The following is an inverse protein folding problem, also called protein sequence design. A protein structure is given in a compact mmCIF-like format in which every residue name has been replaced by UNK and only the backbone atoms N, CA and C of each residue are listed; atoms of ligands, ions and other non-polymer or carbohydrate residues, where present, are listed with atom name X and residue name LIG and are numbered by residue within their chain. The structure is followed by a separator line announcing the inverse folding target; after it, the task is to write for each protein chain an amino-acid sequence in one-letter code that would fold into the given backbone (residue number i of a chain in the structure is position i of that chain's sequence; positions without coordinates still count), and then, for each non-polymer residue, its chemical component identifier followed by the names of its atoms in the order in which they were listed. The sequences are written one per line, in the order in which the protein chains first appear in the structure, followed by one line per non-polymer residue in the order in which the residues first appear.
data_IF_904134257115
#
_entry.id   IF_904134257115
#
_cell.length_a   1.000
_cell.length_b   1.000
_cell.length_c   1.000
_cell.angle_alpha   90.00
_cell.angle_beta   90.00
_cell.angle_gamma   90.00
#
_symmetry.space_group_name_H-M   'P 1'
#
loop_
_entity.id
_entity.type
_entity.pdbx_description
1 polymer ?
#
# COMPACT_ATOMS: atom_id res chain seq x y z
N UNK A 1 -12.07 15.69 -17.19
CA UNK A 1 -11.00 15.50 -16.89
C UNK A 1 -10.11 14.96 -17.53
N UNK A 2 -9.20 15.35 -16.88
CA UNK A 2 -7.51 14.76 -17.29
C UNK A 2 -7.08 13.30 -16.96
N UNK A 3 -6.10 12.10 -17.22
CA UNK A 3 -5.92 11.08 -16.89
C UNK A 3 -5.18 11.33 -15.19
N UNK A 4 -4.36 12.55 -15.39
CA UNK A 4 -3.13 12.93 -14.04
C UNK A 4 -4.77 14.02 -13.10
N UNK A 5 -5.93 14.38 -13.47
CA UNK A 5 -6.91 14.85 -12.90
C UNK A 5 -7.74 13.08 -12.09
N UNK A 6 -7.84 12.43 -12.88
CA UNK A 6 -8.24 10.84 -12.37
C UNK A 6 -8.00 10.25 -10.93
N UNK A 7 -6.33 10.34 -10.93
CA UNK A 7 -5.30 9.79 -10.58
C UNK A 7 -5.43 10.74 -9.05
N UNK A 8 -5.65 11.90 -8.76
CA UNK A 8 -5.43 12.48 -8.17
C UNK A 8 -6.76 12.27 -7.16
N UNK A 9 -7.90 12.16 -8.01
CA UNK A 9 -9.38 11.86 -7.41
C UNK A 9 -9.27 10.70 -6.68
N UNK A 10 -8.84 9.85 -7.42
CA UNK A 10 -8.54 8.20 -6.73
C UNK A 10 -7.63 8.30 -5.62
N UNK A 11 -6.55 8.94 -5.65
CA UNK A 11 -6.06 9.41 -4.27
C UNK A 11 -6.89 9.79 -2.98
N UNK A 12 -7.87 10.86 -3.18
CA UNK A 12 -8.86 11.55 -2.54
C UNK A 12 -9.58 10.38 -2.05
N UNK A 13 -9.95 9.58 -2.69
CA UNK A 13 -11.39 8.37 -2.56
C UNK A 13 -10.74 7.44 -1.73
N UNK A 14 -9.50 6.50 -2.00
CA UNK A 14 -8.78 5.87 -1.34
C UNK A 14 -8.27 6.18 -0.18
N UNK A 15 -7.70 6.94 0.09
CA UNK A 15 -7.02 8.25 1.42
C UNK A 15 -8.52 8.28 2.28
N UNK A 16 -9.50 9.19 1.29
CA UNK A 16 -10.78 9.38 2.35
C UNK A 16 -11.44 8.31 3.00
N UNK A 17 -11.74 6.84 2.42
CA UNK A 17 -12.23 5.68 2.17
C UNK A 17 -11.67 5.54 4.11
N UNK A 18 -10.55 5.96 4.40
CA UNK A 18 -9.89 5.16 5.16
C UNK A 18 -10.45 5.60 6.63
N UNK A 19 -11.17 7.17 5.94
CA UNK A 19 -11.70 7.62 7.84
C UNK A 19 -13.32 7.40 8.03
N UNK A 20 -14.17 6.90 6.28
CA UNK A 20 -15.36 6.52 6.85
C UNK A 20 -15.73 5.06 6.63
N UNK A 21 -14.67 4.58 6.11
CA UNK A 21 -14.99 2.84 6.60
C UNK A 21 -15.89 2.65 5.17
N UNK A 22 -16.03 3.58 4.42
CA UNK A 22 -17.08 3.08 3.28
C UNK A 22 -16.53 1.45 2.95
N UNK A 23 -17.38 1.05 2.25
CA UNK A 23 -16.90 -0.21 1.06
C UNK A 23 -16.11 0.19 -0.11
N UNK A 24 -15.39 -0.28 -0.24
CA UNK A 24 -14.98 0.11 -1.72
C UNK A 24 -15.16 0.05 -2.87
N UNK A 25 -16.55 -0.84 -2.62
CA UNK A 25 -17.57 -0.79 -4.66
C UNK A 25 -18.64 0.89 -4.48
N UNK A 26 -18.59 1.36 -3.19
CA UNK A 26 -19.76 2.67 -2.50
C UNK A 26 -18.96 3.46 -2.79
N UNK A 27 -17.88 4.02 -2.52
CA UNK A 27 -16.57 4.78 -2.37
C UNK A 27 -16.96 5.66 -3.68
N UNK A 28 -16.53 5.19 -4.63
CA UNK A 28 -16.74 6.44 -6.54
C UNK A 28 -18.38 6.47 -6.10
N UNK A 29 -19.11 6.23 -6.13
CA UNK A 29 -20.46 5.95 -6.35
C UNK A 29 -21.16 6.94 -5.35
N UNK A 30 -20.39 6.89 -3.88
CA UNK A 30 -21.15 7.63 -2.95
C UNK A 30 -20.56 9.27 -3.52
N UNK A 31 -19.36 9.07 -3.79
CA UNK A 31 -18.33 10.28 -4.34
C UNK A 31 -18.99 11.47 -4.94
N UNK A 32 -19.29 10.75 -6.06
CA UNK A 32 -19.70 10.86 -7.55
C UNK A 32 -21.77 11.52 -7.27
N UNK A 33 -22.21 11.25 -6.13
CA UNK A 33 -23.76 11.90 -6.55
C UNK A 33 -24.18 12.83 -6.15
N UNK A 34 -24.89 13.53 -7.62
CA UNK A 34 -25.43 15.07 -7.67
C UNK A 34 -25.72 15.60 -6.00
N UNK A 35 -25.21 16.94 -6.49
CA UNK A 35 -24.86 17.61 -5.29
C UNK A 35 -24.00 18.01 -4.04
N UNK A 36 -23.93 16.69 -3.96
CA UNK A 36 -22.40 16.24 -3.14
C UNK A 36 -21.28 16.90 -4.04
N UNK A 37 -20.83 16.02 -5.29
CA UNK A 37 -19.51 16.14 -5.88
C UNK A 37 -20.04 18.00 -6.48
N UNK A 38 -21.03 18.65 -6.79
CA UNK A 38 -21.09 19.94 -6.75
C UNK A 38 -20.29 21.03 -6.01
N UNK A 39 -20.87 20.40 -4.38
CA UNK A 39 -20.17 21.25 -3.34
C UNK A 39 -18.77 20.69 -2.82
N UNK A 40 -18.32 19.75 -3.49
CA UNK A 40 -16.79 19.72 -3.46
C UNK A 40 -16.21 20.61 -4.92
N UNK A 41 -16.56 20.89 -5.49
CA UNK A 41 -16.56 21.48 -6.89
C UNK A 41 -15.94 23.36 -6.41
N UNK A 42 -16.71 23.60 -5.58
CA UNK A 42 -17.20 24.79 -5.36
C UNK A 42 -15.72 25.43 -4.27
N UNK A 43 -14.76 23.76 -3.50
CA UNK A 43 -13.65 24.44 -2.64
C UNK A 43 -12.46 23.67 -2.88
N UNK A 44 -12.57 22.65 -3.77
CA UNK A 44 -11.25 21.90 -4.57
C UNK A 44 -11.59 22.28 -6.25
N UNK A 45 -10.69 22.37 -6.57
CA UNK A 45 -10.62 22.74 -8.33
C UNK A 45 -10.82 20.97 -9.52
N UNK A 46 -9.80 19.80 -8.39
CA UNK A 46 -10.07 18.46 -8.71
C UNK A 46 -11.96 17.91 -8.66
N UNK A 47 -12.69 18.54 -8.31
CA UNK A 47 -14.28 18.32 -8.59
C UNK A 47 -14.43 19.14 -9.76
N UNK A 48 -13.97 20.34 -10.28
CA UNK A 48 -15.06 20.80 -11.46
C UNK A 48 -14.79 20.32 -12.91
N UNK A 49 -14.61 19.71 -13.13
CA UNK A 49 -14.56 18.62 -14.15
C UNK A 49 -15.00 17.09 -13.39
N UNK A 50 -16.60 16.30 -14.05
CA UNK A 50 -16.58 15.15 -13.64
C UNK A 50 -16.18 14.37 -14.40
N UNK A 51 -15.78 13.13 -13.97
CA UNK A 51 -14.80 12.12 -14.54
C UNK A 51 -16.16 11.30 -15.90
N UNK A 52 -15.51 10.96 -16.76
CA UNK A 52 -15.89 10.74 -17.48
C UNK A 52 -16.28 8.96 -17.67
N UNK A 53 -17.17 8.01 -18.02
CA UNK A 53 -17.59 6.87 -18.21
C UNK A 53 -16.19 5.70 -17.91
N UNK A 54 -15.37 5.90 -18.81
CA UNK A 54 -14.13 5.76 -18.66
C UNK A 54 -13.43 5.42 -17.38
N UNK A 55 -13.78 6.78 -17.49
CA UNK A 55 -12.60 7.38 -16.17
C UNK A 55 -13.49 6.85 -14.23
N UNK A 56 -15.00 6.78 -14.35
CA UNK A 56 -15.29 6.29 -13.96
C UNK A 56 -14.99 4.59 -13.20
N UNK A 57 -14.74 4.16 -14.54
CA UNK A 57 -14.42 2.72 -14.29
C UNK A 57 -13.34 2.52 -13.82
N UNK A 58 -11.86 3.26 -14.32
CA UNK A 58 -10.82 3.55 -13.65
C UNK A 58 -10.69 3.82 -12.58
N UNK A 59 -11.66 4.57 -11.82
CA UNK A 59 -11.96 4.71 -10.36
C UNK A 59 -12.25 3.63 -9.52
N UNK A 60 -13.72 2.97 -10.08
CA UNK A 60 -13.54 1.72 -8.93
C UNK A 60 -12.59 1.13 -8.97
N UNK A 61 -12.26 0.73 -9.99
CA UNK A 61 -10.97 -0.54 -10.31
C UNK A 61 -10.33 -0.12 -9.53
N UNK A 62 -9.27 1.33 -9.38
CA UNK A 62 -8.32 1.32 -8.76
C UNK A 62 -8.42 1.87 -7.45
N UNK A 63 -9.56 1.90 -6.88
CA UNK A 63 -10.23 1.90 -5.41
C UNK A 63 -10.39 0.43 -4.39
N UNK A 64 -10.57 -0.18 -5.60
CA UNK A 64 -11.02 -1.77 -5.29
C UNK A 64 -9.76 -2.79 -4.92
N UNK A 65 -8.83 -1.99 -6.08
CA UNK A 65 -8.13 -2.85 -6.54
C UNK A 65 -6.70 -2.88 -5.34
N UNK A 66 -6.60 -1.68 -4.74
CA UNK A 66 -5.65 -0.84 -4.54
C UNK A 66 -5.96 -1.50 -2.54
N UNK A 67 -7.34 -1.83 -2.37
CA UNK A 67 -8.09 -2.19 -0.89
C UNK A 67 -7.57 -3.59 -0.82
N UNK A 68 -8.25 -4.34 -1.97
CA UNK A 68 -8.00 -5.84 -2.04
C UNK A 68 -6.33 -6.30 -2.10
N UNK A 69 -5.28 -5.85 -2.81
CA UNK A 69 -4.02 -5.95 -2.62
C UNK A 69 -3.35 -5.13 -1.49
N UNK A 70 -3.62 -4.23 -0.36
CA UNK A 70 -2.99 -3.68 0.43
C UNK A 70 -1.99 -4.26 0.90
N UNK A 71 -2.18 -5.27 1.41
CA UNK A 71 -1.02 -6.01 2.51
C UNK A 71 0.27 -6.10 1.42
N UNK A 72 0.21 -6.29 0.27
CA UNK A 72 1.03 -7.20 -0.80
C UNK A 72 1.79 -5.42 -1.71
N UNK A 73 0.99 -4.53 -1.35
CA UNK A 73 1.13 -3.44 -1.94
C UNK A 73 2.29 -2.87 -0.63
N UNK A 74 2.31 -3.18 0.71
CA UNK A 74 2.05 -2.44 1.89
C UNK A 74 3.24 -3.15 1.69
N UNK A 75 3.70 -4.54 1.39
CA UNK A 75 4.87 -5.23 1.37
C UNK A 75 5.98 -4.98 0.51
N UNK A 76 5.33 -4.28 -0.20
CA UNK A 76 6.26 -3.87 -1.69
C UNK A 76 6.91 -2.54 -1.43
N UNK A 77 6.05 -1.71 -1.15
CA UNK A 77 6.59 -0.46 0.05
C UNK A 77 7.69 -0.65 0.85
N UNK A 78 7.59 -1.29 1.68
CA UNK A 78 8.57 -1.63 2.94
C UNK A 78 9.63 -2.40 2.42
N UNK A 79 9.56 -3.58 1.66
CA UNK A 79 11.01 -3.86 0.53
C UNK A 79 11.73 -2.85 0.52
N UNK A 80 11.16 -1.77 -0.43
CA UNK A 80 12.17 -1.02 -0.76
C UNK A 80 12.18 0.55 -0.23
N UNK A 81 11.76 0.87 1.10
CA UNK A 81 11.86 1.98 1.91
C UNK A 81 12.93 1.57 2.74
N UNK A 82 14.55 0.97 2.45
CA UNK A 82 15.34 0.73 3.36
C UNK A 82 15.40 1.97 4.06
N UNK A 83 15.99 1.73 5.46
CA UNK A 83 15.97 2.62 7.19
C UNK A 83 14.30 3.38 7.03
N UNK A 84 13.70 2.94 6.35
CA UNK A 84 12.26 3.67 7.03
C UNK A 84 11.15 2.59 7.22
N UNK A 85 10.48 2.24 8.16
CA UNK A 85 8.99 1.85 8.53
C UNK A 85 8.48 2.22 8.04
N UNK A 86 7.62 1.49 7.16
CA UNK A 86 6.09 1.84 6.27
C UNK A 86 5.38 2.77 7.53
N UNK A 87 5.47 2.16 8.49
CA UNK A 87 4.01 2.74 9.48
C UNK A 87 4.57 4.44 9.98
N UNK A 88 6.02 5.07 9.20
CA UNK A 88 6.46 6.31 10.02
C UNK A 88 6.22 6.79 8.32
N UNK A 89 6.02 6.23 7.02
CA UNK A 89 5.58 6.66 5.89
C UNK A 89 4.04 7.43 5.85
N UNK A 90 4.09 9.07 5.77
CA UNK A 90 2.91 9.53 5.78
C UNK A 90 1.66 8.74 4.77
N UNK A 91 0.38 8.71 5.52
CA UNK A 91 -0.32 8.22 4.86
C UNK A 91 -0.77 8.56 3.41
N UNK A 92 -0.85 9.79 3.15
CA UNK A 92 -0.77 10.14 1.84
C UNK A 92 0.23 9.63 0.75
N UNK A 93 1.14 9.56 1.27
CA UNK A 93 2.56 9.09 0.11
C UNK A 93 2.25 7.56 0.37
N UNK A 94 1.73 6.63 1.10
CA UNK A 94 1.75 5.47 1.19
C UNK A 94 0.90 5.47 0.09
N UNK A 95 -0.24 6.01 0.15
CA UNK A 95 -1.55 5.74 -0.78
C UNK A 95 -0.95 6.04 -2.29
N UNK A 96 -0.44 7.14 -2.52
CA UNK A 96 0.21 7.42 -3.66
C UNK A 96 1.19 6.34 -4.07
N UNK A 97 2.01 5.87 -3.26
CA UNK A 97 2.36 4.53 -3.87
C UNK A 97 2.13 3.23 -3.69
N UNK A 98 1.26 3.41 -3.63
CA UNK A 98 0.27 1.88 -3.29
C UNK A 98 -0.45 2.28 -5.21
N UNK A 99 -1.00 3.22 -5.04
CA UNK A 99 -1.83 3.34 -6.46
C UNK A 99 -1.11 3.41 -7.64
N UNK A 100 0.11 3.78 -7.17
CA UNK A 100 1.14 3.42 -8.93
C UNK A 100 1.94 2.16 -8.70
N UNK A 101 1.83 1.50 -7.73
CA UNK A 101 2.78 -0.05 -7.34
C UNK A 101 0.87 -1.05 -8.30
N UNK A 102 -0.21 -0.63 -7.63
CA UNK A 102 -1.19 -1.11 -8.48
C UNK A 102 -1.14 -1.05 -9.89
N UNK A 103 -1.24 0.15 -10.49
CA UNK A 103 -1.68 0.64 -11.60
C UNK A 103 -0.07 -0.29 -12.76
N UNK A 104 1.13 -0.15 -12.15
CA UNK A 104 2.00 -1.11 -12.47
C UNK A 104 2.31 -2.64 -12.81
N UNK A 105 1.45 -3.38 -11.69
CA UNK A 105 1.14 -4.45 -11.40
C UNK A 105 -0.10 -5.28 -12.55
N UNK A 106 -1.08 -3.97 -12.17
CA UNK A 106 -2.40 -4.95 -12.61
C UNK A 106 -3.08 -4.19 -13.75
N UNK A 107 -2.41 -3.13 -14.42
CA UNK A 107 -3.08 -2.10 -15.40
C UNK A 107 -2.05 -1.76 -16.54
N UNK A 108 -2.36 -3.29 -17.29
CA UNK A 108 -1.53 -3.20 -19.08
C UNK A 108 -1.46 -1.67 -19.79
N UNK A 109 -2.62 -1.33 -19.64
CA UNK A 109 -2.88 -0.06 -20.32
C UNK A 109 -1.92 1.21 -19.79
N UNK A 110 -1.18 0.98 -18.46
CA UNK A 110 -0.39 2.44 -17.82
C UNK A 110 1.07 1.77 -17.96
N UNK A 111 2.07 2.49 -18.49
CA UNK A 111 3.00 1.92 -18.59
C UNK A 111 3.92 2.23 -17.38
N UNK A 112 4.91 1.58 -16.90
CA UNK A 112 5.79 1.78 -15.26
C UNK A 112 6.22 3.04 -15.36
N UNK A 113 6.95 3.74 -16.23
CA UNK A 113 7.35 5.12 -16.14
C UNK A 113 6.43 5.90 -16.29
N UNK A 114 4.97 6.06 -16.51
CA UNK A 114 4.11 6.72 -16.38
C UNK A 114 3.36 6.63 -15.07
N UNK A 115 3.35 5.64 -14.59
CA UNK A 115 2.81 5.27 -13.25
C UNK A 115 3.79 5.95 -12.03
N UNK A 116 4.58 5.81 -12.33
CA UNK A 116 5.69 6.47 -11.23
C UNK A 116 6.24 7.74 -11.58
N UNK A 117 6.48 8.03 -12.78
CA UNK A 117 6.53 9.93 -12.91
C UNK A 117 5.08 10.68 -12.64
N UNK A 118 3.88 10.09 -12.21
CA UNK A 118 2.96 10.47 -12.08
C UNK A 118 2.61 10.49 -10.60
N UNK A 119 2.78 9.12 -10.32
CA UNK A 119 3.25 9.39 -8.55
C UNK A 119 4.72 10.57 -8.26
N UNK A 120 5.66 10.47 -8.67
CA UNK A 120 6.54 12.04 -8.50
C UNK A 120 5.34 12.95 -8.75
N UNK A 121 4.77 13.11 -9.68
CA UNK A 121 4.18 14.79 -9.77
C UNK A 121 3.25 14.96 -8.69
N UNK A 122 2.26 14.06 -8.37
CA UNK A 122 1.38 13.94 -7.04
C UNK A 122 1.94 14.16 -5.88
N UNK A 123 3.20 13.52 -5.83
CA UNK A 123 3.63 13.74 -4.32
C UNK A 123 4.22 15.16 -4.03
N UNK A 124 5.20 15.69 -5.07
CA UNK A 124 5.44 16.94 -5.44
C UNK A 124 4.41 18.17 -5.06
N UNK A 125 2.99 17.84 -5.47
CA UNK A 125 2.02 18.62 -5.03
C UNK A 125 2.01 18.73 -4.08
N UNK A 126 1.94 17.86 -2.88
CA UNK A 126 1.50 17.96 -1.36
C UNK A 126 3.00 18.22 -0.88
N UNK A 127 3.89 17.49 -1.06
CA UNK A 127 5.11 17.62 -0.55
C UNK A 127 6.75 17.58 -1.52
N UNK A 128 7.38 18.84 -1.57
CA UNK A 128 8.28 18.81 -3.01
C UNK A 128 9.47 17.62 -2.33
N UNK A 129 9.74 17.66 -1.32
CA UNK A 129 10.86 16.94 -0.67
C UNK A 129 10.44 15.21 -1.05
N UNK A 130 8.77 14.68 -1.09
CA UNK A 130 8.86 13.13 -0.99
C UNK A 130 8.93 12.93 -2.60
N UNK A 131 9.06 14.13 -3.68
CA UNK A 131 8.96 13.28 -4.80
C UNK A 131 10.48 12.36 -5.28
N UNK A 132 11.67 12.81 -4.49
CA UNK A 132 12.68 11.66 -4.62
C UNK A 132 12.70 10.72 -3.83
N UNK A 133 12.15 10.48 -2.72
CA UNK A 133 11.57 9.21 -2.05
C UNK A 133 10.99 8.53 -2.32
N UNK A 134 9.55 8.70 -2.79
CA UNK A 134 9.04 7.84 -4.07
C UNK A 134 9.43 7.60 -5.15
N UNK A 135 9.82 8.01 -5.76
CA UNK A 135 11.08 8.00 -7.01
C UNK A 135 12.15 6.67 -6.99
N UNK A 136 12.48 7.15 -5.53
CA UNK A 136 13.57 5.65 -5.27
C UNK A 136 12.76 4.52 -5.31
N UNK A 137 11.86 4.25 -4.46
CA UNK A 137 10.98 3.43 -3.86
C UNK A 137 10.10 2.47 -4.65
N UNK A 138 9.72 2.98 -5.96
CA UNK A 138 9.40 2.62 -7.02
C UNK A 138 10.14 2.32 -8.39
N UNK A 139 11.51 3.39 -8.41
CA UNK A 139 12.32 2.91 -9.17
C UNK A 139 12.89 1.26 -8.60
N UNK A 140 13.30 1.14 -8.02
CA UNK A 140 13.80 0.33 -7.26
C UNK A 140 12.73 -1.14 -7.11
N UNK A 141 11.63 -0.81 -7.28
CA UNK A 141 10.47 -2.16 -7.33
C UNK A 141 10.37 -2.17 -8.54
N UNK A 142 10.24 -1.26 -9.54
CA UNK A 142 10.15 -2.09 -10.85
C UNK A 142 11.56 -2.58 -11.50
N UNK A 143 12.44 -2.41 -11.27
CA UNK A 143 13.39 -3.13 -11.51
C UNK A 143 13.78 -4.50 -10.53
N UNK A 144 13.11 -4.38 -9.62
CA UNK A 144 13.71 -5.75 -8.91
C UNK A 144 12.49 -6.83 -9.73
N UNK A 145 11.22 -6.50 -9.77
CA UNK A 145 10.09 -6.89 -10.45
C UNK A 145 10.37 -7.64 -12.29
N UNK A 146 10.80 -6.58 -12.42
CA UNK A 146 11.00 -7.02 -13.57
C UNK A 146 12.60 -7.98 -13.93
N UNK A 147 13.22 -8.10 -13.29
CA UNK A 147 14.44 -9.21 -13.15
C UNK A 147 13.99 -10.69 -12.56
N UNK A 148 13.01 -10.29 -11.57
CA UNK A 148 12.45 -11.59 -11.20
C UNK A 148 11.52 -11.66 -11.67
N UNK A 149 10.94 -13.08 -12.59
CA UNK A 149 9.55 -13.21 -12.76
C UNK A 149 8.77 -13.71 -11.65
N UNK A 150 9.21 -14.51 -10.68
CA UNK A 150 8.82 -15.11 -9.33
C UNK A 150 8.53 -13.55 -8.45
N UNK A 151 8.91 -12.56 -8.40
CA UNK A 151 9.32 -11.42 -7.49
C UNK A 151 8.10 -11.83 -6.28
N UNK A 152 6.26 -11.70 -6.92
CA UNK A 152 5.58 -11.43 -5.53
C UNK A 152 5.28 -12.86 -5.25
N UNK A 153 5.78 -13.86 -5.28
CA UNK A 153 5.84 -15.42 -5.48
C UNK A 153 6.72 -15.25 -4.07
N UNK A 154 8.03 -14.52 -4.30
CA UNK A 154 8.95 -14.36 -3.00
C UNK A 154 8.97 -13.60 -2.07
N UNK A 155 8.05 -12.51 -2.71
CA UNK A 155 7.75 -11.05 -1.75
C UNK A 155 6.68 -11.89 -0.86
N UNK A 156 5.81 -12.67 -0.90
CA UNK A 156 4.59 -13.25 -0.14
C UNK A 156 5.60 -14.28 0.45
N UNK A 157 6.16 -15.28 0.36
CA UNK A 157 7.31 -15.78 1.12
C UNK A 157 7.53 -15.06 2.13
N UNK A 158 8.70 -13.98 2.20
CA UNK A 158 9.00 -13.69 2.70
C UNK A 158 8.14 -13.02 3.61
N UNK A 159 7.20 -12.55 3.19
CA UNK A 159 6.36 -11.74 4.04
C UNK A 159 5.58 -12.70 5.27
N UNK A 160 5.35 -13.72 4.90
CA UNK A 160 4.70 -14.98 5.88
C UNK A 160 5.41 -15.57 6.54
N UNK A 161 7.32 -15.49 6.52
CA UNK A 161 8.39 -15.96 7.42
C UNK A 161 8.46 -15.21 8.31
N UNK A 162 8.39 -13.41 8.19
CA UNK A 162 7.99 -12.67 9.13
C UNK A 162 7.33 -13.01 10.34
N UNK A 163 6.01 -13.19 9.79
CA UNK A 163 4.71 -13.69 10.57
C UNK A 163 5.04 -15.27 11.74
N UNK A 164 5.21 -15.90 11.19
CA UNK A 164 6.20 -17.10 11.60
C UNK A 164 6.66 -17.14 13.03
N UNK A 165 5.73 -17.79 14.00
CA UNK A 165 6.38 -17.64 15.59
C UNK A 165 7.63 -18.15 15.76
N UNK A 166 8.44 -17.02 15.71
CA UNK A 166 9.83 -18.04 16.53
C UNK A 166 9.95 -19.24 16.89
N UNK A 167 9.86 -20.55 16.46
CA UNK A 167 9.52 -21.91 17.13
C UNK A 167 10.67 -21.76 18.09
N UNK A 168 10.11 -21.29 19.87
CA UNK A 168 10.84 -21.58 20.91
C UNK A 168 11.28 -23.29 21.17
N UNK A 169 12.23 -23.15 21.08
CA UNK A 169 13.07 -24.80 21.30
C UNK A 169 13.12 -24.36 22.53
N UNK A 170 12.29 -24.36 23.31
CA UNK A 170 12.58 -24.91 25.08
C UNK A 170 13.29 -26.37 24.89
N UNK A 171 14.58 -26.14 25.00
CA UNK A 171 15.11 -26.95 25.80
C UNK A 171 14.42 -27.03 27.51
N UNK A 172 13.97 -28.21 27.67
CA UNK A 172 13.54 -28.63 29.14
C UNK A 172 14.95 -28.94 29.42
N UNK A 173 15.08 -28.09 30.49
CA UNK A 173 16.15 -28.41 31.77
C UNK A 173 15.91 -30.04 32.07
N UNK A 174 16.84 -31.18 32.16
CA UNK A 174 16.72 -32.16 32.95
C UNK A 174 17.05 -31.94 34.14
N UNK A 175 16.03 -31.89 34.94
CA UNK A 175 16.43 -32.34 36.18
C UNK A 175 16.99 -33.02 37.21
N UNK A 176 18.33 -32.72 37.23
CA UNK A 176 19.46 -33.63 38.20
C UNK A 176 18.58 -33.98 39.31
N UNK A 177 18.24 -35.63 39.67
CA UNK A 177 17.89 -36.09 40.77
C UNK A 177 19.04 -36.48 41.77
N UNK A 178 18.97 -35.36 43.00
CA UNK A 178 19.76 -35.46 43.73
C UNK A 178 19.24 -36.45 44.56
N UNK A 179 20.01 -37.61 44.53
CA UNK A 179 19.81 -38.79 45.89
C UNK A 179 20.43 -37.99 46.80
N UNK A 180 19.23 -38.47 48.09
CA UNK A 180 19.49 -37.93 49.75
C UNK A 180 19.80 -39.49 50.10
N UNK A 181 21.23 -39.37 50.82
CA UNK A 181 21.59 -40.64 51.11
C UNK A 181 20.97 -40.50 53.01
N UNK A 182 19.76 -41.91 52.84
CA UNK A 182 19.32 -42.12 54.29
C UNK A 182 20.60 -42.66 55.56
N UNK A 183 20.91 -41.67 56.46
CA UNK A 183 21.58 -41.83 57.73
C UNK A 183 20.52 -42.26 58.50
N UNK A 184 20.86 -42.91 59.59
CA UNK A 184 20.32 -44.04 60.18
C UNK A 184 20.15 -43.56 61.55
N UNK A 185 19.55 -44.22 62.19
CA UNK A 185 19.03 -44.26 64.06
C UNK A 185 20.08 -44.22 64.52
N UNK A 186 19.83 -43.08 66.07
CA UNK A 186 19.98 -43.44 66.96
C UNK A 186 18.85 -42.71 67.95
#
# INVERSE_FOLDING_TARGET
MTRGNARELAIHLIYGREFTGDHPTDVVRLRLEDGYYEQLAAEYEIYTERPTEKQVKYLEQIVAGVHEHEQELNAIIGKFSIGWDVKRISRLNRVIMQLAAYEILYMDDVPEGVAVSEAVRLAKKYNDEMGRFINGILGAFVRAWKADPNFLENLAAEEAAKIAPAEETEEVPTEEVLEVPADEEI
#
